data_IF_504694013882
#
_entry.id   IF_504694013882
#
_cell.length_a   1.000
_cell.length_b   1.000
_cell.length_c   1.000
_cell.angle_alpha   90.00
_cell.angle_beta   90.00
_cell.angle_gamma   90.00
#
_symmetry.space_group_name_H-M   'P 1'
#
loop_
_entity.id
_entity.type
_entity.pdbx_description
1 polymer ?
#
# COMPACT_ATOMS: atom_id res chain seq x y z
N UNK A 1 0.23 15.56 13.30
CA UNK A 1 0.31 15.30 11.69
C UNK A 1 -0.73 15.98 10.83
N UNK A 2 -0.25 16.43 10.11
CA UNK A 2 -0.98 17.69 8.49
C UNK A 2 -1.62 16.62 7.79
N UNK A 3 -2.26 17.28 6.95
CA UNK A 3 -3.28 16.03 5.87
C UNK A 3 -2.66 15.37 5.06
N UNK A 4 -1.18 16.07 4.92
CA UNK A 4 -0.11 15.49 3.61
C UNK A 4 0.13 14.71 3.97
N UNK A 5 1.08 14.75 4.93
CA UNK A 5 1.61 13.49 5.97
C UNK A 5 0.99 12.02 6.01
N UNK A 6 -0.44 12.69 6.42
CA UNK A 6 -1.47 11.33 6.98
C UNK A 6 -1.54 10.30 5.69
N UNK A 7 -1.59 11.73 4.20
CA UNK A 7 -1.86 11.10 2.57
C UNK A 7 -0.55 10.38 2.56
N UNK A 8 0.61 10.63 2.55
CA UNK A 8 1.78 10.14 2.17
C UNK A 8 1.67 8.61 3.50
N UNK A 9 1.48 8.58 4.52
CA UNK A 9 1.40 7.09 5.32
C UNK A 9 0.52 6.68 4.66
N UNK A 10 -1.05 6.76 4.28
CA UNK A 10 -1.58 6.19 3.67
C UNK A 10 -1.23 5.40 2.48
N UNK A 11 -0.56 6.61 1.49
CA UNK A 11 0.02 5.92 0.20
C UNK A 11 0.64 5.13 0.78
N UNK A 12 1.68 4.85 1.89
CA UNK A 12 2.86 4.33 1.82
C UNK A 12 2.08 2.55 2.51
N UNK A 13 1.19 3.04 3.05
CA UNK A 13 0.69 1.24 3.69
C UNK A 13 0.09 0.59 2.52
N UNK A 14 -1.05 1.33 1.39
CA UNK A 14 -1.65 0.99 0.57
C UNK A 14 -0.69 0.39 -0.34
N UNK A 15 0.48 1.12 -0.94
CA UNK A 15 1.54 0.66 -1.50
C UNK A 15 2.35 -0.82 -1.24
N UNK A 16 3.00 -1.34 0.00
CA UNK A 16 3.38 -1.75 0.84
C UNK A 16 2.20 -3.16 0.81
N UNK A 17 1.00 -2.58 1.20
CA UNK A 17 0.06 -4.43 1.16
C UNK A 17 -0.31 -4.39 -0.20
N UNK A 18 -0.56 -3.56 -1.41
CA UNK A 18 -0.84 -3.92 -2.35
C UNK A 18 0.91 -4.77 -3.05
N UNK A 19 1.64 -4.19 -3.31
CA UNK A 19 3.31 -4.94 -2.96
C UNK A 19 3.07 -6.73 -2.99
N UNK A 20 2.41 -7.16 -1.36
CA UNK A 20 2.12 -7.95 -0.78
C UNK A 20 1.46 -9.36 -1.30
N UNK A 21 0.52 -8.49 -1.53
CA UNK A 21 -0.79 -9.11 -2.34
C UNK A 21 -0.71 -9.63 -3.36
N UNK A 22 0.16 -9.10 -4.50
CA UNK A 22 0.58 -9.40 -5.99
C UNK A 22 1.95 -10.37 -5.82
N UNK A 23 2.52 -10.85 -4.76
CA UNK A 23 3.62 -11.35 -4.59
C UNK A 23 3.11 -12.14 -3.97
N UNK A 24 1.45 -12.24 -3.66
CA UNK A 24 0.88 -13.66 -3.11
C UNK A 24 0.49 -14.16 -4.34
N UNK A 25 -0.67 -13.83 -4.75
CA UNK A 25 -1.32 -13.78 -5.69
C UNK A 25 -0.90 -14.26 -6.72
N UNK A 26 1.00 -14.11 -7.25
CA UNK A 26 1.94 -14.49 -8.46
C UNK A 26 1.80 -15.77 -8.30
N UNK A 27 1.76 -16.09 -6.59
CA UNK A 27 2.05 -17.62 -6.43
C UNK A 27 0.86 -18.97 -6.75
N UNK A 28 -0.03 -18.50 -7.19
CA UNK A 28 -1.51 -19.11 -7.11
C UNK A 28 -1.43 -19.41 -8.75
N UNK A 29 -1.19 -18.33 -9.49
CA UNK A 29 -1.69 -18.57 -11.11
C UNK A 29 -1.34 -19.31 -11.97
N UNK A 30 -0.22 -19.92 -11.51
CA UNK A 30 0.60 -21.07 -12.41
C UNK A 30 -0.52 -22.30 -12.88
N UNK A 31 -1.52 -22.05 -12.77
CA UNK A 31 -2.49 -23.08 -13.32
C UNK A 31 -3.52 -22.85 -14.63
N UNK A 32 -2.85 -21.71 -14.30
CA UNK A 32 -3.89 -20.43 -15.56
C UNK A 32 -2.67 -21.05 -17.00
N UNK A 33 -3.80 -20.80 -18.00
CA UNK A 33 -3.03 -21.03 -19.58
C UNK A 33 -1.96 -20.07 -19.52
N UNK A 34 -2.13 -18.15 -19.29
CA UNK A 34 -1.75 -17.58 -19.57
C UNK A 34 -0.43 -17.22 -18.81
N UNK A 35 -0.40 -18.19 -17.91
CA UNK A 35 0.58 -17.81 -16.19
C UNK A 35 1.90 -16.54 -16.31
N UNK A 36 2.23 -17.19 -17.75
CA UNK A 36 3.80 -16.50 -17.97
C UNK A 36 3.54 -14.72 -18.45
N UNK A 37 2.56 -14.50 -19.17
CA UNK A 37 2.38 -13.05 -19.75
C UNK A 37 1.88 -12.83 -18.10
N UNK A 38 1.16 -13.30 -17.06
CA UNK A 38 0.36 -12.16 -15.83
C UNK A 38 1.76 -12.36 -15.03
N UNK A 39 2.48 -13.25 -14.94
CA UNK A 39 3.63 -13.48 -13.99
C UNK A 39 4.40 -12.33 -14.21
N UNK A 40 4.69 -11.97 -15.85
CA UNK A 40 5.47 -11.03 -16.15
C UNK A 40 4.99 -9.78 -15.82
N UNK A 41 3.58 -9.59 -16.19
CA UNK A 41 3.16 -8.26 -15.98
C UNK A 41 2.63 -7.90 -14.49
N UNK A 42 2.61 -9.04 -13.49
CA UNK A 42 2.93 -8.71 -12.27
C UNK A 42 3.72 -8.46 -11.86
N UNK A 43 5.40 -8.84 -12.17
CA UNK A 43 6.49 -8.61 -11.58
C UNK A 43 6.63 -6.83 -12.04
N UNK A 44 6.70 -6.66 -13.38
CA UNK A 44 6.91 -5.63 -13.97
C UNK A 44 6.27 -4.69 -13.33
N UNK A 45 4.36 -5.08 -12.46
CA UNK A 45 4.21 -3.67 -11.91
C UNK A 45 3.99 -3.81 -9.90
N UNK A 46 4.91 -4.85 -9.62
CA UNK A 46 5.57 -4.80 -8.58
C UNK A 46 6.75 -3.77 -8.58
N UNK A 47 7.68 -4.01 -9.45
CA UNK A 47 8.83 -3.18 -10.09
C UNK A 47 8.41 -1.72 -9.81
N UNK A 48 6.56 -1.58 -10.62
CA UNK A 48 6.16 0.17 -10.65
C UNK A 48 6.02 0.42 -9.19
N UNK A 49 5.18 -0.09 -8.57
CA UNK A 49 5.12 -0.04 -7.33
C UNK A 49 6.41 0.51 -6.23
N UNK A 50 7.18 -0.22 -6.22
CA UNK A 50 8.25 -0.27 -5.42
C UNK A 50 9.39 0.75 -5.46
N UNK A 51 9.43 1.45 -6.89
CA UNK A 51 9.49 2.62 -7.13
C UNK A 51 8.86 3.75 -6.48
N UNK A 52 7.38 3.79 -6.91
CA UNK A 52 6.70 4.77 -5.93
C UNK A 52 6.35 4.46 -4.50
N UNK A 53 6.78 3.41 -3.82
CA UNK A 53 6.93 3.17 -2.41
C UNK A 53 8.20 4.13 -2.14
N UNK A 54 9.53 3.71 -2.66
CA UNK A 54 10.47 4.28 -2.24
C UNK A 54 10.65 6.40 -2.61
N UNK A 55 9.75 6.49 -3.33
CA UNK A 55 9.79 8.36 -3.26
C UNK A 55 8.70 8.83 -1.77
N UNK A 56 7.63 7.75 -1.93
CA UNK A 56 6.94 7.83 -0.86
C UNK A 56 7.90 7.88 0.63
N UNK A 57 8.35 6.88 0.67
CA UNK A 57 9.27 6.79 2.17
C UNK A 57 9.96 8.11 1.86
N UNK A 58 11.01 8.37 0.54
CA UNK A 58 11.81 9.41 0.90
C UNK A 58 11.23 10.96 1.44
N UNK A 59 9.99 11.09 0.83
CA UNK A 59 9.21 12.42 1.50
C UNK A 59 9.26 12.38 2.18
N UNK A 60 8.12 10.86 3.26
CA UNK A 60 7.62 11.05 4.66
C UNK A 60 9.32 11.11 5.65
N UNK A 61 10.67 10.52 4.95
CA UNK A 61 11.35 10.62 5.70
C UNK A 61 12.14 12.38 6.08
N UNK A 62 11.93 13.13 4.70
CA UNK A 62 12.26 14.52 4.24
C UNK A 62 11.63 14.91 5.61
N UNK A 63 10.19 14.73 5.80
CA UNK A 63 9.29 15.19 7.35
C UNK A 63 9.79 14.86 8.21
N UNK A 64 10.67 13.73 8.51
CA UNK A 64 11.15 12.92 9.71
C UNK A 64 9.52 12.14 10.35
N UNK A 65 9.41 11.54 9.34
CA UNK A 65 8.26 10.77 9.04
C UNK A 65 8.59 9.03 9.21
N UNK A 66 8.42 8.11 9.96
CA UNK A 66 8.53 6.60 9.32
C UNK A 66 7.70 5.47 10.01
N UNK A 67 6.71 4.72 9.55
CA UNK A 67 6.19 4.20 9.79
C UNK A 67 7.11 2.89 10.50
N UNK A 68 7.04 2.48 12.00
CA UNK A 68 7.80 1.20 12.82
C UNK A 68 7.37 0.34 12.56
N UNK A 69 5.94 0.00 13.12
CA UNK A 69 5.55 -1.80 12.75
C UNK A 69 4.32 -1.33 12.59
N UNK A 70 3.82 -2.75 12.25
CA UNK A 70 2.35 -2.95 11.97
C UNK A 70 1.66 -4.18 12.84
N UNK A 71 0.78 -3.55 13.58
CA UNK A 71 0.04 -4.65 14.52
C UNK A 71 -1.35 -5.27 14.26
N UNK A 72 -1.33 -6.65 14.12
CA UNK A 72 -3.01 -6.68 13.69
C UNK A 72 -3.33 -6.98 15.21
N UNK A 73 -4.73 -6.16 15.56
CA UNK A 73 -5.48 -6.09 16.82
C UNK A 73 -6.17 -7.64 16.90
N UNK A 74 -7.02 -7.83 16.14
CA UNK A 74 -8.25 -8.35 15.57
C UNK A 74 -8.53 -9.07 14.09
N UNK A 75 -9.47 -9.14 14.03
CA UNK A 75 -9.94 -10.00 12.43
C UNK A 75 -10.24 -8.84 11.58
N UNK A 76 -10.71 -7.91 12.43
CA UNK A 76 -11.48 -6.19 11.78
C UNK A 76 -10.32 -5.09 11.54
N UNK A 77 -9.35 -5.33 12.35
CA UNK A 77 -8.73 -4.32 12.40
C UNK A 77 -7.12 -4.14 12.65
N UNK A 78 -6.34 -3.33 11.63
CA UNK A 78 -4.98 -3.16 11.90
C UNK A 78 -4.21 -1.97 12.55
N UNK A 79 -3.57 -1.95 13.30
CA UNK A 79 -2.71 -0.63 13.65
C UNK A 79 -1.23 -0.26 13.42
N UNK A 80 -1.14 1.04 13.02
CA UNK A 80 0.22 0.75 12.11
C UNK A 80 0.84 2.17 13.40
N UNK A 81 2.23 1.80 13.86
CA UNK A 81 2.65 2.77 14.81
C UNK A 81 3.82 3.79 13.75
N UNK A 82 3.14 4.80 13.57
CA UNK A 82 4.13 5.81 13.37
C UNK A 82 5.15 6.93 14.34
N UNK A 83 6.28 7.19 13.64
CA UNK A 83 7.23 8.01 14.44
C UNK A 83 7.32 9.32 13.72
N UNK A 84 6.81 10.51 14.12
CA UNK A 84 7.00 11.75 13.60
C UNK A 84 8.06 12.91 14.51
N UNK A 85 8.95 12.35 14.01
CA UNK A 85 10.27 13.64 14.48
C UNK A 85 10.57 13.28 16.12
N UNK A 86 10.38 11.70 16.33
CA UNK A 86 10.46 11.34 17.79
C UNK A 86 9.26 11.07 18.73
N UNK A 87 8.24 11.87 18.09
CA UNK A 87 6.73 11.33 18.89
C UNK A 87 6.28 10.26 18.24
N UNK A 88 5.62 9.42 19.14
CA UNK A 88 4.71 7.92 18.80
C UNK A 88 3.33 8.28 18.15
N UNK A 89 2.58 7.69 17.41
CA UNK A 89 1.27 7.52 16.80
C UNK A 89 0.65 6.90 16.03
N UNK A 90 -0.27 6.22 16.80
CA UNK A 90 -1.14 5.36 16.54
C UNK A 90 -2.37 5.37 15.11
N UNK A 91 -2.04 4.79 14.48
CA UNK A 91 -3.01 4.57 13.39
C UNK A 91 -3.80 3.31 13.45
N UNK A 92 -5.19 3.42 13.38
CA UNK A 92 -6.16 1.99 13.32
C UNK A 92 -6.80 2.27 11.99
N UNK A 93 -6.01 1.23 11.23
CA UNK A 93 -7.26 1.31 9.93
C UNK A 93 -8.45 -0.17 9.57
N UNK A 94 -9.40 -0.17 9.60
CA UNK A 94 -10.24 -1.43 9.14
C UNK A 94 -9.70 -1.95 7.73
N UNK A 95 -9.39 -3.53 8.33
CA UNK A 95 -8.98 -4.60 7.68
C UNK A 95 -9.89 -4.29 6.23
N UNK A 96 -11.26 -4.15 6.37
CA UNK A 96 -12.52 -4.33 5.02
C UNK A 96 -11.69 -2.92 4.31
N UNK A 97 -11.55 -1.65 5.05
CA UNK A 97 -11.28 -0.39 4.09
C UNK A 97 -9.69 -0.65 3.43
N UNK A 98 -8.53 -1.57 4.10
CA UNK A 98 -7.62 -1.74 3.51
C UNK A 98 -7.65 -2.52 2.34
N UNK A 99 -8.29 -3.78 2.40
CA UNK A 99 -8.80 -4.36 0.93
C UNK A 99 -9.28 -3.74 0.14
N UNK A 100 -10.18 -2.80 0.31
CA UNK A 100 -10.87 -2.08 -0.59
C UNK A 100 -10.42 -1.22 -1.00
N UNK A 101 -8.75 -0.39 -0.57
CA UNK A 101 -8.24 0.23 -1.43
C UNK A 101 -6.89 -0.66 -2.07
N UNK A 102 -6.40 -1.61 -1.42
CA UNK A 102 -5.60 -2.16 -2.37
C UNK A 102 -6.61 -2.65 -3.59
N UNK A 103 -7.77 -3.00 -3.53
CA UNK A 103 -8.61 -3.29 -4.93
C UNK A 103 -8.57 -2.49 -5.87
N UNK A 104 -8.84 -0.71 -5.32
CA UNK A 104 -8.70 0.77 -5.93
C UNK A 104 -7.06 0.79 -6.61
N UNK A 105 -6.21 0.05 -6.01
CA UNK A 105 -5.10 0.27 -6.49
C UNK A 105 -4.52 -0.72 -7.68
N UNK A 106 -4.84 -1.87 -7.25
CA UNK A 106 -5.43 -3.08 -8.38
C UNK A 106 -5.80 -2.87 -9.47
N UNK A 107 -7.07 -2.19 -9.54
CA UNK A 107 -7.53 -1.48 -10.51
C UNK A 107 -6.68 -0.53 -11.58
N UNK A 108 -6.41 0.75 -10.52
CA UNK A 108 -5.65 1.15 -11.05
C UNK A 108 -3.98 0.84 -12.42
N UNK A 109 -3.59 -0.75 -11.55
CA UNK A 109 -2.63 -1.05 -12.41
C UNK A 109 -3.27 -1.96 -13.63
N UNK A 110 -4.42 -2.31 -13.21
CA UNK A 110 -4.62 -2.58 -14.91
C UNK A 110 -5.16 -1.73 -15.53
N UNK A 111 -5.44 -0.20 -15.58
CA UNK A 111 -6.28 0.39 -16.16
C UNK A 111 -8.09 0.34 -16.22
N UNK A 112 -8.13 -0.26 -15.14
CA UNK A 112 -10.10 -0.12 -14.68
C UNK A 112 -9.94 1.32 -13.73
N UNK A 113 -11.48 1.16 -14.18
CA UNK A 113 -11.72 2.29 -13.29
C UNK A 113 -12.04 1.80 -12.03
N UNK A 114 -11.11 3.48 -11.26
CA UNK A 114 -11.25 3.08 -9.80
C UNK A 114 -11.23 4.35 -8.99
N UNK A 115 -11.41 4.39 -8.08
CA UNK A 115 -11.96 5.50 -7.25
C UNK A 115 -10.20 5.81 -6.82
N UNK A 116 -10.42 7.48 -7.34
CA UNK A 116 -9.01 7.87 -7.11
C UNK A 116 -9.18 8.65 -5.79
N UNK A 117 -7.68 7.85 -5.08
CA UNK A 117 -8.24 8.88 -3.54
C UNK A 117 -8.27 10.52 -3.41
N UNK A 118 -9.43 10.78 -2.83
CA UNK A 118 -9.54 12.45 -2.78
C UNK A 118 -8.97 12.72 -1.87
N UNK A 119 -7.51 12.76 -1.94
CA UNK A 119 -6.50 13.51 -0.89
C UNK A 119 -5.97 14.97 -0.86
N UNK A 120 -6.66 15.35 -1.87
CA UNK A 120 -5.80 16.75 -2.47
C UNK A 120 -7.82 17.43 -2.53
N UNK A 121 -8.35 18.24 -1.49
CA UNK A 121 -8.75 19.26 -1.57
C UNK A 121 -9.01 19.77 0.27
#
# INVERSE_FOLDING_TARGET
>A
MNSETNNLIHKQIILDLTIRTLERDSKYIKKLKLHYAIEEWISAKIKELQNDLKTVKSQLYKFGVKIQSENRLDESFTEYIVLERGLKFELKYSNIALRNWVNEEAKRLLGLPYRKSEYSK
#
